data_IF_296054602380
#
_entry.id   IF_296054602380
#
_cell.length_a   1.000
_cell.length_b   1.000
_cell.length_c   1.000
_cell.angle_alpha   90.00
_cell.angle_beta   90.00
_cell.angle_gamma   90.00
#
_symmetry.space_group_name_H-M   'P 1'
#
loop_
_entity.id
_entity.type
_entity.pdbx_description
1 polymer ?
#
# COMPACT_ATOMS: atom_id res chain seq x y z
N UNK A 1 -0.96 -5.77 16.24
CA UNK A 1 -0.35 -3.77 16.31
C UNK A 1 -1.33 -2.95 15.94
N UNK A 2 -1.62 -2.52 16.67
CA UNK A 2 -2.64 -0.93 16.15
C UNK A 2 -2.08 -0.32 15.07
N UNK A 3 -2.52 0.99 14.32
CA UNK A 3 -1.96 2.11 13.90
C UNK A 3 -1.36 2.89 15.07
N UNK A 4 -2.02 3.13 16.25
CA UNK A 4 -1.17 3.66 17.21
C UNK A 4 0.32 3.63 18.02
N UNK A 5 0.29 1.86 17.81
CA UNK A 5 1.37 1.37 18.44
C UNK A 5 2.67 1.43 17.08
N UNK A 6 2.34 1.65 15.82
CA UNK A 6 2.93 1.81 14.43
C UNK A 6 3.96 3.06 14.37
N UNK A 7 3.09 3.72 15.25
CA UNK A 7 4.18 5.44 15.29
C UNK A 7 5.52 5.17 15.63
N UNK A 8 5.59 4.34 16.90
CA UNK A 8 6.97 4.03 17.51
C UNK A 8 7.34 3.28 16.19
N UNK A 9 7.20 2.79 14.88
CA UNK A 9 8.29 2.07 14.49
C UNK A 9 8.11 2.54 12.70
N UNK A 10 7.93 3.88 12.66
CA UNK A 10 7.64 4.75 11.66
C UNK A 10 9.04 4.54 10.35
N UNK A 11 8.59 4.07 9.24
CA UNK A 11 9.68 3.87 8.57
C UNK A 11 9.81 5.54 7.16
N UNK A 12 10.82 5.78 7.16
CA UNK A 12 10.71 6.90 6.67
C UNK A 12 11.06 6.58 5.09
N UNK A 13 11.93 5.53 4.91
CA UNK A 13 12.57 4.72 3.86
C UNK A 13 12.68 3.41 3.67
N UNK A 14 12.06 2.64 2.54
CA UNK A 14 11.46 1.23 2.42
C UNK A 14 11.75 0.85 1.33
N UNK A 15 12.04 -0.14 0.87
CA UNK A 15 11.67 -1.03 -0.10
C UNK A 15 10.68 -2.39 -0.17
N UNK A 16 9.88 -1.70 -0.88
CA UNK A 16 8.47 -2.94 -1.10
C UNK A 16 8.73 -4.09 -2.15
N UNK A 17 8.62 -5.34 -1.77
CA UNK A 17 8.82 -6.54 -2.81
C UNK A 17 7.67 -7.30 -2.90
N UNK A 18 7.04 -7.49 -3.87
CA UNK A 18 5.88 -8.23 -4.28
C UNK A 18 5.77 -9.66 -4.89
N UNK A 19 5.65 -10.28 -4.20
CA UNK A 19 5.75 -11.85 -4.14
C UNK A 19 3.93 -12.31 -5.14
N UNK A 20 3.64 -13.08 -6.50
CA UNK A 20 2.36 -13.88 -6.01
C UNK A 20 2.65 -14.85 -5.58
N UNK A 21 1.63 -15.48 -4.69
CA UNK A 21 1.81 -17.08 -4.18
C UNK A 21 0.02 -17.67 -4.09
N UNK A 22 0.39 -18.52 -3.67
CA UNK A 22 -0.96 -19.42 -3.54
C UNK A 22 -1.65 -19.18 -1.70
N UNK A 23 -2.55 -19.84 -1.76
CA UNK A 23 -3.11 -19.54 -0.56
C UNK A 23 -2.57 -20.78 0.61
N UNK A 24 -2.13 -21.79 -0.07
CA UNK A 24 -1.87 -23.17 0.79
C UNK A 24 -0.45 -22.66 1.56
N UNK A 25 0.66 -21.69 0.37
CA UNK A 25 1.98 -20.96 0.69
C UNK A 25 1.86 -19.92 1.63
N UNK A 26 0.84 -19.34 1.54
CA UNK A 26 0.46 -17.84 2.33
C UNK A 26 0.91 -18.46 3.88
N UNK A 27 -0.15 -19.22 4.22
CA UNK A 27 -0.38 -19.76 5.40
C UNK A 27 0.56 -20.45 6.09
N UNK A 28 1.30 -21.17 5.12
CA UNK A 28 2.70 -21.46 5.65
C UNK A 28 3.47 -20.65 6.11
N UNK A 29 3.82 -19.35 5.15
CA UNK A 29 4.47 -18.18 5.35
C UNK A 29 4.06 -17.68 6.58
N UNK A 30 2.63 -17.80 7.47
CA UNK A 30 2.48 -16.72 8.25
C UNK A 30 3.16 -17.74 9.36
N UNK A 31 2.66 -18.97 9.54
CA UNK A 31 3.20 -19.88 10.31
C UNK A 31 4.33 -19.90 10.95
N UNK A 32 5.44 -20.23 9.92
CA UNK A 32 6.76 -19.35 10.03
C UNK A 32 6.88 -18.44 10.49
N UNK A 33 6.44 -17.17 10.23
CA UNK A 33 6.86 -15.72 10.59
C UNK A 33 6.05 -15.52 12.25
N UNK A 34 5.03 -16.14 12.81
CA UNK A 34 4.17 -15.37 13.54
C UNK A 34 5.17 -15.26 14.70
N UNK A 35 6.19 -16.51 15.05
CA UNK A 35 6.87 -15.62 16.34
C UNK A 35 8.01 -14.43 16.15
N UNK A 36 7.99 -14.05 15.25
CA UNK A 36 8.82 -12.55 14.82
C UNK A 36 8.53 -11.73 14.37
N UNK A 37 7.08 -11.86 13.76
CA UNK A 37 6.27 -10.67 13.40
C UNK A 37 5.06 -10.20 13.76
N UNK A 38 4.84 -9.19 13.56
CA UNK A 38 3.19 -8.77 13.90
C UNK A 38 2.62 -8.23 12.48
N UNK A 39 1.33 -8.93 12.99
CA UNK A 39 0.24 -8.12 11.85
C UNK A 39 -0.42 -7.17 12.22
N UNK A 40 -0.69 -5.96 11.20
CA UNK A 40 -1.63 -4.60 11.70
C UNK A 40 -3.09 -4.97 11.63
N UNK A 41 -3.51 -4.29 12.82
CA UNK A 41 -4.84 -4.82 13.15
C UNK A 41 -5.64 -3.11 13.17
N UNK A 42 -6.66 -3.11 12.20
CA UNK A 42 -7.17 -1.76 12.33
C UNK A 42 -8.68 -2.20 12.41
N UNK A 43 -9.13 -1.59 13.39
CA UNK A 43 -10.95 -1.73 13.79
C UNK A 43 -10.93 -3.28 14.21
N UNK A 44 -9.89 -4.02 14.96
CA UNK A 44 -10.28 -5.47 14.69
C UNK A 44 -10.03 -6.30 13.55
N UNK A 45 -9.68 -5.77 12.16
CA UNK A 45 -9.64 -6.41 11.67
C UNK A 45 -8.11 -6.71 10.93
N UNK A 46 -7.65 -7.39 10.17
CA UNK A 46 -6.37 -7.91 10.21
C UNK A 46 -6.38 -8.23 8.79
N UNK A 47 -6.71 -8.26 7.56
CA UNK A 47 -7.29 -7.82 6.72
C UNK A 47 -8.25 -7.06 6.13
N UNK A 48 -7.27 -5.90 5.53
CA UNK A 48 -8.60 -4.82 5.63
C UNK A 48 -8.83 -4.52 3.71
N UNK A 49 -9.83 -5.05 3.13
CA UNK A 49 -10.33 -4.69 1.69
C UNK A 49 -10.46 -3.18 1.76
N UNK A 50 -9.95 -2.98 0.30
CA UNK A 50 -9.91 -1.50 -0.04
C UNK A 50 -10.70 -1.18 -1.75
N UNK A 51 -11.01 -0.12 -2.02
CA UNK A 51 -11.04 0.04 -3.67
C UNK A 51 -10.43 1.17 -3.79
N UNK A 52 -9.44 1.08 -5.18
CA UNK A 52 -8.57 2.15 -5.43
C UNK A 52 -9.00 2.84 -6.98
N UNK A 53 -9.04 3.94 -7.50
CA UNK A 53 -9.52 4.36 -7.96
C UNK A 53 -8.18 5.42 -8.98
N UNK A 54 -7.81 4.77 -9.65
CA UNK A 54 -6.42 5.26 -10.25
C UNK A 54 -6.92 6.23 -11.51
N UNK A 55 -6.17 7.59 -11.23
CA UNK A 55 -6.35 8.65 -12.08
C UNK A 55 -5.04 8.04 -13.19
N UNK A 56 -5.70 8.77 -14.42
CA UNK A 56 -4.60 8.77 -15.83
C UNK A 56 -4.99 9.54 -16.86
N UNK A 57 -4.10 10.06 -17.64
CA UNK A 57 -4.01 11.00 -18.57
C UNK A 57 -4.75 10.36 -19.80
N UNK A 58 -5.12 11.04 -21.02
CA UNK A 58 -5.87 10.96 -21.72
C UNK A 58 -5.12 9.38 -22.82
N UNK A 59 -3.50 10.23 -22.89
CA UNK A 59 -2.53 9.54 -23.41
C UNK A 59 -1.94 8.48 -22.32
N UNK A 60 -2.58 8.10 -21.37
CA UNK A 60 -1.72 6.87 -20.75
C UNK A 60 -0.20 7.11 -20.38
N UNK A 61 0.24 8.52 -20.10
CA UNK A 61 0.86 8.61 -19.98
C UNK A 61 2.07 8.41 -18.88
N UNK A 62 1.23 8.27 -17.46
CA UNK A 62 1.77 7.52 -15.78
C UNK A 62 2.10 6.61 -16.42
N UNK A 63 1.32 5.28 -16.98
CA UNK A 63 1.51 3.95 -17.33
C UNK A 63 2.22 4.02 -18.23
N UNK A 64 2.81 4.89 -19.30
CA UNK A 64 4.00 4.26 -20.24
C UNK A 64 5.35 4.37 -19.53
N UNK A 65 5.11 5.73 -18.60
CA UNK A 65 6.23 6.30 -17.88
C UNK A 65 6.71 4.82 -17.38
N UNK A 66 5.67 4.34 -16.18
CA UNK A 66 5.40 2.97 -15.25
C UNK A 66 6.44 1.72 -16.74
N UNK A 67 6.11 1.45 -17.67
CA UNK A 67 6.38 0.15 -18.27
C UNK A 67 7.79 0.70 -18.67
N UNK A 68 7.99 2.08 -18.78
CA UNK A 68 9.62 2.22 -19.32
C UNK A 68 10.60 2.59 -18.12
N UNK A 69 10.07 2.26 -17.67
CA UNK A 69 10.77 2.49 -15.93
C UNK A 69 11.29 3.43 -15.63
N UNK A 70 10.84 4.84 -16.46
CA UNK A 70 11.15 5.98 -16.31
C UNK A 70 11.67 6.27 -14.28
N UNK A 71 12.73 6.64 -13.81
CA UNK A 71 12.91 7.05 -12.26
C UNK A 71 12.34 7.94 -11.90
N UNK A 72 11.84 8.81 -12.88
CA UNK A 72 10.88 10.02 -11.98
C UNK A 72 9.11 9.94 -12.99
N UNK A 73 8.78 8.97 -11.85
CA UNK A 73 7.31 8.69 -12.39
C UNK A 73 5.86 8.94 -11.33
N UNK A 74 5.34 8.74 -11.83
CA UNK A 74 3.92 9.28 -10.48
C UNK A 74 2.87 8.53 -10.52
N UNK A 75 1.95 8.39 -9.60
CA UNK A 75 0.60 7.40 -9.57
C UNK A 75 -0.22 8.24 -8.51
N UNK A 76 -1.46 8.76 -9.10
CA UNK A 76 -2.03 9.27 -8.50
C UNK A 76 -3.30 8.12 -8.00
N UNK A 77 -3.77 8.09 -6.99
CA UNK A 77 -4.96 7.60 -6.88
C UNK A 77 -5.82 7.67 -5.58
N UNK A 78 -7.49 7.76 -5.78
CA UNK A 78 -8.34 7.81 -4.57
C UNK A 78 -8.11 6.24 -3.68
N UNK A 79 -8.61 5.95 -2.16
CA UNK A 79 -8.01 4.78 -1.52
C UNK A 79 -8.91 4.69 -0.74
N UNK A 80 -10.13 4.25 -0.83
CA UNK A 80 -11.01 4.03 0.13
C UNK A 80 -11.59 2.46 0.62
N UNK A 81 -11.17 2.63 2.18
CA UNK A 81 -11.14 1.31 3.09
C UNK A 81 -12.62 0.78 3.24
N UNK A 82 -12.80 -0.30 3.16
CA UNK A 82 -14.70 -1.10 2.94
C UNK A 82 -14.51 -0.63 4.55
N UNK A 83 -14.19 -1.40 5.17
CA UNK A 83 -14.44 -0.84 6.57
C UNK A 83 -14.54 0.73 7.36
N UNK A 84 -14.50 1.48 6.56
CA UNK A 84 -14.27 2.77 7.48
C UNK A 84 -14.71 3.72 6.15
N UNK A 85 -15.31 4.81 6.88
CA UNK A 85 -15.29 6.28 5.97
C UNK A 85 -14.69 7.01 5.79
N UNK A 86 -13.14 6.57 5.50
CA UNK A 86 -12.47 7.31 5.29
C UNK A 86 -11.49 6.77 3.89
N UNK A 87 -11.30 7.85 3.14
CA UNK A 87 -11.06 7.77 1.96
C UNK A 87 -9.28 8.74 1.76
N UNK A 88 -8.77 8.38 1.11
CA UNK A 88 -7.37 9.17 0.72
C UNK A 88 -7.16 9.48 -0.56
N UNK A 89 -6.75 10.84 -1.08
CA UNK A 89 -6.08 11.03 -2.23
C UNK A 89 -4.52 11.02 -1.53
N UNK A 90 -3.98 9.78 -2.66
CA UNK A 90 -2.32 9.48 -2.90
C UNK A 90 -1.50 10.15 -4.07
N UNK A 91 -0.65 10.78 -4.12
CA UNK A 91 0.17 10.98 -5.24
C UNK A 91 1.57 10.40 -4.31
N UNK A 92 1.54 9.63 -5.48
CA UNK A 92 2.91 8.75 -5.46
C UNK A 92 4.01 8.80 -6.51
N UNK A 93 4.90 9.51 -5.58
CA UNK A 93 6.22 9.66 -7.35
C UNK A 93 7.47 8.76 -6.73
N UNK A 94 8.07 8.17 -7.74
CA UNK A 94 9.38 6.95 -7.52
C UNK A 94 10.14 8.33 -7.49
N UNK A 95 11.27 7.78 -5.78
CA UNK A 95 12.42 8.62 -5.25
C UNK A 95 12.00 9.87 -4.36
N UNK A 96 10.77 9.96 -3.69
CA UNK A 96 9.95 11.07 -3.25
C UNK A 96 9.22 10.55 -2.25
N UNK A 97 8.95 11.20 -1.26
CA UNK A 97 7.79 10.99 -0.47
C UNK A 97 6.43 10.81 -1.15
N UNK A 98 5.64 9.75 -0.23
CA UNK A 98 4.37 9.64 -0.61
C UNK A 98 3.70 10.66 -0.25
N UNK A 99 2.99 11.65 -0.73
CA UNK A 99 1.75 12.75 -0.39
C UNK A 99 0.45 12.15 -0.40
N UNK A 100 -0.07 11.87 0.70
CA UNK A 100 -1.33 11.80 1.13
C UNK A 100 -2.42 12.28 1.63
N UNK A 101 -4.03 12.74 0.99
CA UNK A 101 -4.43 13.62 1.57
C UNK A 101 -6.02 13.54 1.92
N UNK A 102 -6.39 13.43 3.17
CA UNK A 102 -7.62 12.48 3.58
C UNK A 102 -8.97 13.18 2.79
N UNK A 103 -9.44 12.70 2.41
CA UNK A 103 -11.10 13.22 1.79
C UNK A 103 -11.86 13.35 2.42
#
# INVERSE_FOLDING_TARGET
>A
ISLAQMESVKLMNRIDTKYVTTMPMLIKLLEIAQPEYMVQSIDGALNMPYYTLYFETDDAHMYIEHLRGRKRRQKIRIRKYVHSDTAFLEIKNKNTTLLAFRV
#
